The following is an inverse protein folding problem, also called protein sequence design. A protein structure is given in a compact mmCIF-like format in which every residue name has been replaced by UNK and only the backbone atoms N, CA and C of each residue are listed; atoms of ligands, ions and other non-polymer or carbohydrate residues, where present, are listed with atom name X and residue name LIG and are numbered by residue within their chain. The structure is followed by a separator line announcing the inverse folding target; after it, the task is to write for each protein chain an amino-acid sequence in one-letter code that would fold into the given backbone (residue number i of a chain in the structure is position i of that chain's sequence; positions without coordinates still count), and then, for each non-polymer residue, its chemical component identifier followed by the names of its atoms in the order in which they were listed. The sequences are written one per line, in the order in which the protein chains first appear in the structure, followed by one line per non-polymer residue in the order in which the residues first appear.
data_IF_280178771885
#
_entry.id   IF_280178771885
#
_cell.length_a   1.000
_cell.length_b   1.000
_cell.length_c   1.000
_cell.angle_alpha   90.00
_cell.angle_beta   90.00
_cell.angle_gamma   90.00
#
_symmetry.space_group_name_H-M   'P 1'
#
loop_
_entity.id
_entity.type
_entity.pdbx_description
1 polymer ?
#
# COMPACT_ATOMS: atom_id res chain seq x y z
N UNK A 1 -40.77 2.94 -34.05
CA UNK A 1 -40.25 2.36 -32.89
C UNK A 1 -39.47 2.05 -32.83
N UNK A 2 -38.32 2.83 -32.28
CA UNK A 2 -36.83 2.57 -32.06
C UNK A 2 -36.55 1.26 -30.61
N UNK A 3 -36.44 0.01 -31.38
CA UNK A 3 -35.77 -1.00 -30.77
C UNK A 3 -34.53 -0.64 -29.88
N UNK A 4 -34.60 -0.22 -28.60
CA UNK A 4 -33.38 -0.08 -27.80
C UNK A 4 -33.19 -1.03 -26.87
N UNK A 5 -31.99 -1.87 -27.22
CA UNK A 5 -32.12 -3.40 -26.36
C UNK A 5 -31.63 -3.13 -24.98
N UNK A 6 -31.93 -3.45 -23.72
CA UNK A 6 -31.61 -3.84 -22.76
C UNK A 6 -30.31 -3.62 -22.28
N UNK A 7 -29.91 -2.99 -22.19
CA UNK A 7 -28.25 -2.67 -21.63
C UNK A 7 -28.60 -2.11 -20.71
N UNK A 8 -27.92 -3.07 -18.92
CA UNK A 8 -28.26 -2.58 -17.69
C UNK A 8 -27.15 -1.36 -17.63
N UNK A 9 -28.28 -0.30 -18.00
CA UNK A 9 -27.58 1.04 -17.27
C UNK A 9 -27.38 1.03 -15.54
N UNK A 10 -26.10 0.34 -15.32
CA UNK A 10 -25.22 0.40 -13.68
C UNK A 10 -24.69 2.12 -13.33
N UNK A 11 -25.49 2.72 -12.62
CA UNK A 11 -25.06 4.37 -12.63
C UNK A 11 -23.72 4.34 -11.88
N UNK A 12 -23.07 3.70 -11.50
CA UNK A 12 -21.49 3.09 -10.87
C UNK A 12 -20.58 3.26 -11.98
N UNK A 13 -20.18 2.65 -13.03
CA UNK A 13 -18.96 2.47 -13.43
C UNK A 13 -18.12 3.28 -14.55
N UNK A 14 -18.99 4.85 -14.32
CA UNK A 14 -18.14 5.99 -15.12
C UNK A 14 -17.57 7.02 -14.29
N UNK A 15 -17.92 6.57 -12.88
CA UNK A 15 -16.66 7.55 -11.77
C UNK A 15 -15.75 7.17 -11.36
N UNK A 16 -14.56 7.69 -11.73
CA UNK A 16 -13.12 7.36 -11.15
C UNK A 16 -13.30 7.75 -9.45
N UNK A 17 -12.73 6.69 -9.19
CA UNK A 17 -12.12 6.46 -7.66
C UNK A 17 -11.17 7.57 -7.45
N UNK A 18 -11.65 8.23 -6.44
CA UNK A 18 -10.72 9.42 -5.85
C UNK A 18 -9.92 9.40 -4.84
N UNK A 19 -9.02 9.87 -4.83
CA UNK A 19 -7.92 9.95 -3.52
C UNK A 19 -8.11 11.30 -3.16
N UNK A 20 -9.15 11.62 -2.12
CA UNK A 20 -8.76 12.65 -1.45
C UNK A 20 -7.91 13.05 -0.34
N UNK A 21 -8.08 13.77 0.14
CA UNK A 21 -6.77 14.48 1.35
C UNK A 21 -5.35 14.06 1.25
N UNK A 22 -4.68 13.50 0.18
CA UNK A 22 -3.53 13.48 -0.60
C UNK A 22 -3.36 13.70 -1.74
N UNK A 23 -2.23 14.43 -2.03
CA UNK A 23 -1.32 15.30 -3.08
C UNK A 23 -0.12 14.80 -3.52
N UNK A 24 -0.48 14.55 -4.78
CA UNK A 24 0.92 13.84 -5.75
C UNK A 24 1.91 14.89 -4.82
N UNK A 25 3.33 14.17 -4.85
CA UNK A 25 4.24 14.89 -4.36
C UNK A 25 5.20 15.62 -5.70
N UNK A 26 5.24 14.90 -6.63
CA UNK A 26 5.80 15.34 -7.95
C UNK A 26 4.62 16.39 -9.04
N UNK A 27 3.47 16.04 -9.02
CA UNK A 27 2.32 17.15 -9.82
C UNK A 27 1.90 18.06 -9.28
N UNK A 28 1.51 17.98 -7.64
CA UNK A 28 0.93 18.66 -6.71
C UNK A 28 -0.70 18.42 -7.24
N UNK A 29 -0.95 17.25 -8.15
CA UNK A 29 -2.41 17.05 -8.27
C UNK A 29 -2.83 16.67 -7.36
N UNK A 30 -4.58 17.24 -6.54
CA UNK A 30 -5.36 16.83 -5.23
C UNK A 30 -6.47 17.68 -5.64
N UNK A 31 -7.97 16.58 -5.32
CA UNK A 31 -7.53 15.17 -5.61
C UNK A 31 -7.53 14.85 -6.53
N UNK A 32 -6.70 13.37 -6.74
CA UNK A 32 -6.35 12.26 -7.81
C UNK A 32 -7.42 10.81 -8.37
N UNK A 33 -7.39 10.81 -9.40
CA UNK A 33 -8.07 9.52 -9.40
C UNK A 33 -7.09 8.52 -9.81
N UNK A 34 -8.06 7.28 -9.71
CA UNK A 34 -7.14 6.04 -10.08
C UNK A 34 -5.73 5.48 -8.76
N UNK A 35 -5.11 4.96 -8.48
CA UNK A 35 -4.03 4.42 -7.47
C UNK A 35 -3.10 5.79 -7.03
N UNK A 36 -3.40 5.30 -5.87
CA UNK A 36 -2.05 5.93 -4.55
C UNK A 36 -0.67 5.20 -4.57
N UNK A 37 0.26 5.74 -4.59
CA UNK A 37 1.86 5.44 -4.61
C UNK A 37 2.58 5.84 -3.47
N UNK A 38 2.42 5.21 -2.55
CA UNK A 38 2.97 5.78 -1.59
C UNK A 38 4.88 5.10 -0.93
N UNK A 39 5.53 5.77 -1.15
CA UNK A 39 7.18 5.26 -0.88
C UNK A 39 7.08 4.97 0.59
N UNK A 40 8.08 3.69 1.14
CA UNK A 40 8.03 3.17 2.15
C UNK A 40 9.06 3.86 3.27
N UNK A 41 9.80 3.94 2.73
CA UNK A 41 10.85 4.92 3.39
C UNK A 41 10.93 6.96 3.36
N UNK A 42 10.76 7.65 2.52
CA UNK A 42 10.20 8.84 2.55
C UNK A 42 9.13 9.34 3.45
N UNK A 43 9.06 10.57 3.95
CA UNK A 43 8.06 11.25 4.84
C UNK A 43 7.00 11.51 3.45
N UNK A 44 6.06 11.65 3.98
CA UNK A 44 4.60 12.26 3.12
C UNK A 44 5.09 12.23 1.70
N UNK A 45 5.55 11.13 1.16
CA UNK A 45 6.19 11.22 -0.49
C UNK A 45 4.83 9.78 -1.56
N UNK A 46 3.99 11.07 -1.82
CA UNK A 46 2.78 10.23 -2.37
C UNK A 46 2.94 10.50 -3.63
N UNK A 47 2.70 9.20 -4.86
CA UNK A 47 2.63 9.89 -6.15
C UNK A 47 1.00 9.57 -6.17
N UNK A 48 0.64 10.27 -7.69
CA UNK A 48 -0.44 9.60 -8.40
C UNK A 48 -0.34 8.80 -9.38
N UNK A 49 -1.11 7.84 -10.14
CA UNK A 49 -0.62 6.72 -10.67
C UNK A 49 -0.01 7.23 -12.19
N UNK A 50 -0.65 8.16 -12.91
CA UNK A 50 0.28 9.07 -13.49
C UNK A 50 1.69 9.31 -13.64
N UNK A 51 2.34 9.86 -12.49
CA UNK A 51 3.69 10.19 -12.24
C UNK A 51 4.15 8.82 -11.39
N UNK A 52 3.48 8.11 -10.87
CA UNK A 52 4.57 6.57 -10.76
C UNK A 52 4.68 5.97 -12.29
N UNK A 53 3.35 5.36 -13.00
CA UNK A 53 3.52 5.05 -13.92
C UNK A 53 4.69 5.69 -15.09
N UNK A 54 4.70 7.02 -15.15
CA UNK A 54 5.35 8.32 -15.62
C UNK A 54 7.47 8.01 -15.34
N UNK A 55 7.45 7.28 -14.11
CA UNK A 55 8.60 7.32 -13.41
C UNK A 55 9.01 8.61 -12.93
N UNK A 56 8.04 9.82 -12.20
CA UNK A 56 8.61 10.81 -12.37
C UNK A 56 8.83 11.09 -10.86
N UNK A 57 9.69 11.35 -10.81
CA UNK A 57 10.28 11.31 -9.24
C UNK A 57 11.14 13.13 -8.44
N UNK A 58 10.74 13.39 -7.48
CA UNK A 58 11.10 14.91 -7.18
C UNK A 58 12.89 14.90 -6.48
N UNK A 59 13.49 15.32 -7.01
CA UNK A 59 14.97 15.99 -6.01
C UNK A 59 15.32 15.21 -4.91
N UNK A 60 14.47 14.83 -4.17
CA UNK A 60 15.12 14.95 -2.71
C UNK A 60 14.38 13.05 -2.63
N UNK A 61 14.05 12.01 -3.89
CA UNK A 61 13.09 10.99 -3.53
C UNK A 61 14.55 10.07 -4.18
N UNK A 62 14.89 8.87 -3.84
CA UNK A 62 15.35 7.90 -4.74
C UNK A 62 14.73 7.11 -5.52
N UNK A 63 15.57 6.58 -6.59
CA UNK A 63 14.39 6.06 -7.48
C UNK A 63 14.20 4.26 -7.31
N UNK A 64 15.11 4.43 -5.67
CA UNK A 64 15.10 2.80 -5.61
C UNK A 64 14.41 2.69 -4.41
N UNK A 65 13.60 3.20 -3.93
CA UNK A 65 13.12 3.42 -2.85
C UNK A 65 11.80 2.59 -2.92
N UNK A 66 11.46 2.00 -2.19
CA UNK A 66 10.38 1.08 -2.34
C UNK A 66 8.83 1.44 -2.54
N UNK A 67 8.10 1.44 -3.41
CA UNK A 67 6.49 1.86 -3.55
C UNK A 67 5.89 1.16 -3.10
N UNK A 68 4.62 1.33 -2.61
CA UNK A 68 3.12 0.77 -2.01
C UNK A 68 2.06 1.14 -2.86
N UNK A 69 1.75 0.45 -3.93
CA UNK A 69 0.40 0.73 -4.22
C UNK A 69 -0.55 0.66 -2.90
N UNK A 70 -1.41 1.79 -3.54
CA UNK A 70 -3.15 1.59 -2.49
C UNK A 70 -3.98 2.22 -3.25
N UNK A 71 -4.67 0.78 -3.09
CA UNK A 71 -6.46 0.68 -4.03
C UNK A 71 -7.12 1.35 -2.74
N UNK A 72 -8.11 2.10 -3.46
CA UNK A 72 -9.28 2.29 -2.56
C UNK A 72 -10.12 0.82 -2.49
N UNK A 73 -10.49 1.26 -1.30
CA UNK A 73 -11.27 0.15 -0.88
C UNK A 73 -12.58 -0.80 -1.95
N UNK A 74 -12.95 0.24 -2.54
CA UNK A 74 -14.09 -0.44 -3.74
C UNK A 74 -13.38 -0.60 -5.24
N UNK A 75 -12.12 0.21 -4.90
CA UNK A 75 -11.29 -0.60 -6.52
C UNK A 75 -11.07 -2.34 -6.15
N UNK A 76 -10.66 -2.90 -4.84
CA UNK A 76 -10.56 -3.46 -4.45
C UNK A 76 -11.09 -4.75 -3.98
N UNK A 77 -12.39 -4.68 -3.50
CA UNK A 77 -13.57 -5.30 -3.83
C UNK A 77 -13.87 -5.53 -5.02
N UNK A 78 -13.98 -5.04 -5.89
CA UNK A 78 -14.55 -5.01 -7.57
C UNK A 78 -13.36 -5.94 -8.23
N UNK A 79 -12.30 -6.58 -7.49
CA UNK A 79 -11.60 -7.78 -8.09
C UNK A 79 -12.23 -8.86 -7.53
N UNK A 80 -12.20 -10.15 -8.65
CA UNK A 80 -12.58 -11.70 -8.23
C UNK A 80 -11.71 -12.39 -8.53
N UNK A 81 -11.19 -13.00 -8.04
CA UNK A 81 -10.80 -13.18 -6.27
C UNK A 81 -10.25 -11.87 -6.04
N UNK A 82 -10.67 -10.87 -5.08
CA UNK A 82 -9.73 -9.73 -4.51
C UNK A 82 -8.30 -10.48 -4.56
N UNK A 83 -6.98 -10.00 -4.62
CA UNK A 83 -5.76 -10.42 -4.45
C UNK A 83 -5.33 -10.20 -2.69
N UNK A 84 -4.89 -11.93 -2.52
CA UNK A 84 -4.37 -11.76 -0.53
C UNK A 84 -3.17 -11.08 -0.45
N UNK A 85 -2.16 -11.04 -1.77
CA UNK A 85 -0.62 -11.26 -1.69
C UNK A 85 -0.31 -8.88 -2.36
N UNK A 86 -1.00 -8.26 -1.37
CA UNK A 86 -0.76 -7.30 -2.44
C UNK A 86 0.30 -6.20 -1.21
N UNK A 87 1.30 -6.76 -0.69
CA UNK A 87 2.00 -5.93 0.43
C UNK A 87 3.69 -5.66 -0.35
N UNK A 88 4.13 -4.96 -0.78
CA UNK A 88 5.76 -4.68 -0.78
C UNK A 88 6.46 -4.57 0.48
N UNK A 89 7.71 -5.34 0.50
CA UNK A 89 8.63 -4.81 1.76
C UNK A 89 9.47 -3.37 1.88
N UNK A 90 9.21 -3.14 2.96
CA UNK A 90 9.51 -1.32 2.64
C UNK A 90 11.29 -1.34 2.91
N UNK A 91 11.81 -2.49 3.48
CA UNK A 91 13.55 -2.80 3.56
C UNK A 91 14.41 -3.04 2.31
N UNK A 92 13.55 -4.10 0.92
CA UNK A 92 14.38 -4.44 -0.10
C UNK A 92 12.97 -4.17 -1.31
N UNK A 93 11.88 -3.96 -1.24
CA UNK A 93 10.88 -3.49 -2.55
C UNK A 93 10.39 -4.75 -3.12
N UNK A 94 10.87 -6.02 -2.02
CA UNK A 94 10.11 -7.27 -2.47
C UNK A 94 8.89 -7.43 -2.51
N UNK A 95 7.67 -7.85 -3.59
CA UNK A 95 6.84 -7.83 -3.80
C UNK A 95 5.60 -8.69 -3.67
N UNK A 96 4.52 -8.87 -3.79
CA UNK A 96 3.74 -9.57 -3.84
C UNK A 96 3.48 -10.67 -2.48
N UNK A 97 3.78 -10.12 -1.18
CA UNK A 97 3.51 -10.80 -0.33
C UNK A 97 2.26 -10.07 0.53
N UNK A 98 1.93 -11.68 0.65
CA UNK A 98 0.41 -11.70 2.23
C UNK A 98 0.82 -10.98 3.44
N UNK A 99 0.03 -10.62 4.32
CA UNK A 99 0.31 -10.23 5.42
C UNK A 99 1.45 -10.77 6.31
N UNK A 100 0.98 -11.92 6.31
CA UNK A 100 1.98 -12.63 7.26
C UNK A 100 3.11 -13.11 6.27
N UNK A 101 3.29 -13.91 4.82
CA UNK A 101 4.61 -13.29 4.14
C UNK A 101 5.45 -12.17 4.49
N UNK A 102 4.75 -10.76 4.62
CA UNK A 102 5.91 -9.49 5.00
C UNK A 102 5.96 -9.96 6.34
N UNK A 103 5.57 -10.07 7.13
CA UNK A 103 6.20 -10.57 8.60
C UNK A 103 7.41 -11.78 8.53
N UNK A 104 7.40 -12.76 7.80
CA UNK A 104 8.04 -13.96 7.61
C UNK A 104 9.37 -13.45 6.51
N UNK A 105 9.17 -12.67 5.65
CA UNK A 105 10.18 -12.25 4.83
C UNK A 105 10.95 -10.89 5.28
N UNK A 106 10.38 -10.37 6.81
CA UNK A 106 11.04 -9.27 7.62
C UNK A 106 12.03 -10.10 8.42
N UNK A 107 11.30 -10.90 9.08
CA UNK A 107 11.65 -11.93 10.14
C UNK A 107 13.29 -12.70 9.17
N UNK A 108 13.06 -13.35 7.96
CA UNK A 108 14.03 -14.01 7.92
C UNK A 108 15.49 -13.33 7.40
N UNK A 109 14.86 -11.79 6.27
CA UNK A 109 15.99 -11.03 5.64
C UNK A 109 16.25 -9.73 6.45
N UNK A 110 15.52 -9.33 7.68
CA UNK A 110 15.89 -8.17 7.73
C UNK A 110 15.73 -7.70 9.70
N UNK A 111 15.80 -9.13 9.90
CA UNK A 111 16.06 -8.91 11.93
C UNK A 111 16.76 -8.14 12.28
N UNK A 112 18.10 -8.24 11.31
CA UNK A 112 18.91 -7.48 11.82
C UNK A 112 19.84 -6.02 11.12
N UNK A 113 18.33 -5.56 10.16
CA UNK A 113 18.69 -4.74 9.36
C UNK A 113 19.01 -3.31 9.52
N UNK A 114 19.85 -2.80 8.97
CA UNK A 114 20.15 -1.17 9.97
C UNK A 114 18.93 -0.12 10.25
N UNK A 115 19.22 0.63 10.67
CA UNK A 115 18.13 1.41 11.75
C UNK A 115 17.60 2.78 10.48
N UNK A 116 17.39 2.56 9.58
CA UNK A 116 16.45 2.34 8.13
C UNK A 116 14.81 2.50 8.69
N UNK A 117 14.10 3.99 9.46
CA UNK A 117 13.05 4.14 9.59
C UNK A 117 12.03 3.37 8.30
N UNK A 118 11.35 2.75 8.24
CA UNK A 118 10.33 2.49 7.60
C UNK A 118 8.59 2.97 7.41
N UNK A 119 8.05 3.12 6.73
CA UNK A 119 6.49 2.92 7.12
C UNK A 119 5.96 1.35 6.64
N UNK A 120 4.75 0.74 7.44
CA UNK A 120 4.78 0.00 7.33
C UNK A 120 3.26 -0.17 6.15
N UNK A 121 3.49 -1.14 5.40
CA UNK A 121 2.92 -1.47 4.04
C UNK A 121 1.07 -1.82 4.64
N UNK A 122 1.44 -2.49 5.43
CA UNK A 122 -0.06 -2.80 6.30
C UNK A 122 -1.00 -1.48 6.70
N UNK A 123 -0.39 -0.96 7.41
CA UNK A 123 -0.75 0.03 8.00
C UNK A 123 -1.70 1.51 6.74
N UNK A 124 -0.60 1.68 5.63
CA UNK A 124 -0.57 2.00 4.63
C UNK A 124 -2.01 1.66 3.66
N UNK A 125 -2.18 0.65 3.28
CA UNK A 125 -2.86 -0.06 2.80
C UNK A 125 -4.68 0.17 3.30
N UNK A 126 -4.22 -0.66 4.56
CA UNK A 126 -5.35 -0.94 5.65
C UNK A 126 -6.33 0.38 6.32
N UNK A 127 -5.24 0.90 6.70
CA UNK A 127 -5.56 2.23 7.77
C UNK A 127 -6.09 3.24 7.16
N UNK A 128 -5.00 3.91 6.60
CA UNK A 128 -5.30 4.98 6.33
C UNK A 128 -4.97 5.46 4.85
N UNK A 129 -5.58 4.74 4.17
CA UNK A 129 -5.66 5.29 2.43
C UNK A 129 -5.55 6.92 2.24
N UNK A 130 -6.30 7.46 2.77
CA UNK A 130 -6.79 8.86 2.41
C UNK A 130 -5.98 9.98 3.26
N UNK A 131 -4.92 9.26 4.36
CA UNK A 131 -3.92 10.05 5.41
C UNK A 131 -2.54 9.80 5.07
N UNK A 132 -1.85 10.82 5.26
CA UNK A 132 -0.41 10.17 6.05
C UNK A 132 -0.24 9.24 6.28
N UNK A 133 0.88 8.27 6.62
CA UNK A 133 1.12 7.53 7.29
C UNK A 133 2.58 8.07 7.62
N UNK A 134 3.12 7.99 8.91
CA UNK A 134 4.74 8.26 9.50
C UNK A 134 5.53 7.08 9.28
N UNK A 135 6.80 7.38 9.30
CA UNK A 135 7.73 6.15 9.41
C UNK A 135 7.62 5.92 10.92
N UNK A 136 8.03 4.12 11.40
CA UNK A 136 7.80 4.01 12.36
C UNK A 136 8.78 4.36 13.93
N UNK A 137 8.38 4.22 14.68
CA UNK A 137 9.78 4.42 15.57
C UNK A 137 10.25 3.03 16.51
N UNK A 138 9.60 1.67 16.03
CA UNK A 138 9.89 0.48 16.09
C UNK A 138 10.67 -0.04 14.72
N UNK A 139 11.42 -1.52 14.91
CA UNK A 139 11.52 -2.07 13.81
C UNK A 139 10.47 -2.82 13.25
N UNK A 140 10.16 -2.31 11.83
CA UNK A 140 9.06 -3.24 11.06
C UNK A 140 8.02 -4.52 11.49
N UNK A 141 9.41 -5.45 11.77
CA UNK A 141 9.01 -6.56 12.71
C UNK A 141 8.52 -6.98 13.85
N UNK A 142 8.62 -5.84 14.75
CA UNK A 142 7.79 -5.66 16.07
C UNK A 142 6.29 -4.93 16.13
N UNK A 143 6.64 -4.24 14.99
CA UNK A 143 5.32 -3.35 14.69
C UNK A 143 4.21 -4.40 14.25
N UNK A 144 4.79 -5.13 13.47
CA UNK A 144 3.72 -6.01 12.55
C UNK A 144 3.03 -7.29 13.55
N UNK A 145 4.09 -7.56 14.44
CA UNK A 145 4.03 -8.20 15.95
C UNK A 145 3.07 -7.82 16.47
N UNK A 146 3.27 -6.46 17.16
CA UNK A 146 2.69 -6.34 18.19
C UNK A 146 1.03 -5.09 17.51
N UNK A 147 1.31 -4.62 16.55
CA UNK A 147 0.26 -4.14 16.06
C UNK A 147 -0.98 -4.86 15.12
N UNK A 148 -0.27 -5.93 14.37
CA UNK A 148 -1.13 -6.80 13.40
C UNK A 148 -1.20 -8.13 13.87
N UNK A 149 -1.21 -8.47 15.04
CA UNK A 149 -1.08 -9.75 15.43
C UNK A 149 -0.36 -10.90 14.45
N UNK A 150 0.66 -10.93 13.88
CA UNK A 150 1.37 -11.50 13.27
C UNK A 150 2.25 -12.23 13.70
N UNK A 151 1.84 -12.70 14.83
CA UNK A 151 3.02 -13.78 15.65
C UNK A 151 3.16 -15.00 15.49
N UNK A 152 4.74 -14.99 15.33
CA UNK A 152 5.38 -16.01 14.71
C UNK A 152 4.60 -17.53 14.83
N UNK A 153 5.14 -18.46 14.03
CA UNK A 153 4.78 -19.90 13.99
C UNK A 153 4.77 -21.04 15.20
N UNK A 154 5.93 -20.02 15.88
CA UNK A 154 5.94 -21.07 17.02
C UNK A 154 5.40 -20.95 18.49
N UNK A 155 4.82 -20.04 18.56
CA UNK A 155 3.87 -19.47 19.59
C UNK A 155 2.86 -20.12 19.87
N UNK A 156 1.84 -21.35 19.38
CA UNK A 156 0.78 -22.14 19.17
C UNK A 156 0.75 -23.22 20.06
N UNK A 157 2.31 -23.39 20.49
CA UNK A 157 2.55 -24.91 21.13
C UNK A 157 2.85 -24.81 22.80
N UNK A 158 2.41 -23.82 23.12
CA UNK A 158 2.76 -23.70 24.67
C UNK A 158 1.26 -23.13 25.72
N UNK A 159 0.59 -23.30 25.35
CA UNK A 159 -1.13 -23.74 25.32
C UNK A 159 -1.36 -25.12 25.98
N UNK A 160 -0.68 -25.73 26.74
CA UNK A 160 -1.17 -26.98 26.94
C UNK A 160 -1.47 -26.82 29.22
#
# INVERSE_FOLDING_TARGET
LLDVPAGRYSPHKDRPLIIAGISCTTCQKKPFAGNRYACLVCHNYDLCEECHTGKRFSKHHLPYHPMQQIMLKEAYAAQNPPPESIFRCPYCGDGELSASGLRDHCQELHQNCPGIRVRCSICGVCRVPYKNFTLLKSSLLDHLRDYHGLKGTEEAQNSG
#
